data_IF_490415269294
#
_entry.id   IF_490415269294
#
_cell.length_a   1.000
_cell.length_b   1.000
_cell.length_c   1.000
_cell.angle_alpha   90.00
_cell.angle_beta   90.00
_cell.angle_gamma   90.00
#
_symmetry.space_group_name_H-M   'P 1'
#
loop_
_entity.id
_entity.type
_entity.pdbx_description
1 polymer ?
#
# COMPACT_ATOMS: atom_id res chain seq x y z
N UNK A 1 11.78 8.52 -5.29
CA UNK A 1 11.07 7.57 -4.69
C UNK A 1 10.50 8.13 -3.51
N UNK A 2 10.96 8.63 -2.31
CA UNK A 2 10.61 9.37 -1.15
C UNK A 2 9.40 10.49 -1.38
N UNK A 3 9.66 11.63 -2.22
CA UNK A 3 8.96 12.52 -2.62
C UNK A 3 7.77 12.05 -3.35
N UNK A 4 7.93 11.43 -4.06
CA UNK A 4 6.85 10.76 -5.28
C UNK A 4 5.87 10.02 -4.14
N UNK A 5 6.15 9.09 -2.63
CA UNK A 5 5.35 8.28 -2.15
C UNK A 5 4.80 9.30 -1.08
N UNK A 6 5.55 10.31 -0.73
CA UNK A 6 4.79 11.08 0.23
C UNK A 6 3.74 11.92 -0.34
N UNK A 7 3.91 12.38 -1.44
CA UNK A 7 3.06 13.29 -2.67
C UNK A 7 1.76 12.57 -2.63
N UNK A 8 1.99 11.12 -3.00
CA UNK A 8 0.85 10.53 -3.08
C UNK A 8 -0.08 10.01 -2.43
N UNK A 9 0.78 9.56 -1.16
CA UNK A 9 0.23 9.17 -0.16
C UNK A 9 -1.03 10.74 0.65
N UNK A 10 -0.14 11.79 0.66
CA UNK A 10 -1.22 13.03 0.90
C UNK A 10 -1.99 13.43 -0.10
N UNK A 11 -2.15 13.24 -1.58
CA UNK A 11 -3.29 13.31 -2.45
C UNK A 11 -4.09 12.52 -1.95
N UNK A 12 -4.26 11.51 -1.43
CA UNK A 12 -5.41 9.80 -1.48
C UNK A 12 -5.55 10.32 -0.27
N UNK A 13 -5.26 11.13 1.18
CA UNK A 13 -6.28 11.14 2.51
C UNK A 13 -7.57 12.33 1.84
N UNK A 14 -7.28 13.16 0.44
CA UNK A 14 -8.21 13.76 0.50
C UNK A 14 -9.12 13.23 -0.82
N UNK A 15 -8.58 11.76 -1.22
CA UNK A 15 -10.14 10.70 -1.86
C UNK A 15 -10.85 9.72 -1.08
N UNK A 16 -10.86 9.92 0.33
CA UNK A 16 -11.85 9.40 1.13
C UNK A 16 -11.96 7.50 0.40
N UNK A 17 -10.81 7.13 0.25
CA UNK A 17 -10.76 5.69 -0.27
C UNK A 17 -10.26 5.10 0.56
N UNK A 18 -10.65 3.84 1.19
CA UNK A 18 -10.51 2.83 2.68
C UNK A 18 -8.93 2.04 1.65
N UNK A 19 -7.85 2.64 2.11
CA UNK A 19 -6.43 2.33 2.45
C UNK A 19 -6.32 2.51 0.94
N UNK A 20 -6.79 3.69 -0.12
CA UNK A 20 -6.30 4.48 -1.09
C UNK A 20 -5.99 3.50 -2.10
N UNK A 21 -6.60 2.03 -2.39
CA UNK A 21 -6.52 1.70 -3.23
C UNK A 21 -7.08 1.56 -4.57
N UNK A 22 -5.96 1.56 -5.48
CA UNK A 22 -6.43 1.95 -7.04
C UNK A 22 -5.91 3.42 -7.09
N UNK A 23 -6.10 4.38 -6.41
CA UNK A 23 -5.74 5.66 -6.52
C UNK A 23 -4.49 6.18 -6.18
N UNK A 24 -4.06 5.92 -4.91
CA UNK A 24 -3.03 5.73 -4.69
C UNK A 24 -1.64 5.19 -6.10
N UNK A 25 -2.33 4.13 -6.49
CA UNK A 25 -1.20 3.57 -7.47
C UNK A 25 -1.15 4.45 -8.43
N UNK A 26 -2.46 4.88 -8.96
CA UNK A 26 -2.14 5.93 -10.73
C UNK A 26 -1.47 7.08 -10.10
N UNK A 27 -1.98 7.40 -8.46
CA UNK A 27 -1.07 8.63 -8.39
C UNK A 27 0.10 8.61 -8.40
N UNK A 28 1.04 7.58 -8.42
CA UNK A 28 2.58 7.01 -8.27
C UNK A 28 2.72 7.12 -9.34
N UNK A 29 2.19 5.76 -10.53
CA UNK A 29 2.27 6.09 -11.55
C UNK A 29 2.29 7.11 -12.34
N UNK A 30 1.02 7.89 -12.39
CA UNK A 30 1.80 9.23 -13.19
C UNK A 30 2.23 10.13 -12.87
N UNK A 31 2.91 9.87 -11.35
CA UNK A 31 4.00 11.20 -11.13
C UNK A 31 5.31 10.36 -11.65
N UNK A 32 5.53 9.03 -11.72
CA UNK A 32 6.90 8.75 -12.29
C UNK A 32 6.85 9.05 -13.76
N UNK A 33 5.48 8.63 -14.25
CA UNK A 33 5.92 8.96 -15.95
C UNK A 33 5.75 10.20 -16.14
N UNK A 34 5.45 11.60 -14.70
CA UNK A 34 6.12 12.99 -14.91
C UNK A 34 7.67 13.32 -14.83
N UNK A 35 8.35 12.37 -14.16
CA UNK A 35 9.63 12.35 -14.14
C UNK A 35 10.51 11.67 -15.06
N UNK A 36 9.34 11.68 -16.32
CA UNK A 36 10.32 10.74 -17.22
C UNK A 36 10.56 9.46 -17.63
N UNK A 37 10.14 8.22 -16.52
CA UNK A 37 9.96 6.93 -16.19
C UNK A 37 9.28 6.15 -17.06
N UNK A 38 9.02 5.27 -17.97
CA UNK A 38 8.42 4.85 -19.01
C UNK A 38 7.65 3.97 -18.17
N UNK A 39 6.28 4.31 -18.61
CA UNK A 39 4.93 3.69 -17.96
C UNK A 39 5.39 1.91 -17.82
N UNK A 40 6.02 1.20 -17.96
CA UNK A 40 6.08 0.01 -17.87
C UNK A 40 6.70 -0.22 -16.76
N UNK A 41 7.78 0.35 -16.11
CA UNK A 41 8.80 0.54 -15.18
C UNK A 41 8.50 1.05 -14.02
N UNK A 42 7.44 2.48 -14.22
CA UNK A 42 6.34 2.81 -12.99
C UNK A 42 5.39 2.49 -13.04
N UNK A 43 4.55 1.39 -13.14
CA UNK A 43 3.87 0.37 -13.16
C UNK A 43 4.04 -0.57 -12.64
N UNK A 44 5.21 -1.32 -12.68
CA UNK A 44 5.89 -2.58 -11.71
C UNK A 44 6.54 -1.69 -10.92
N UNK A 45 6.55 -1.20 -10.78
CA UNK A 45 7.56 -0.10 -8.94
C UNK A 45 5.99 -0.19 -8.36
N UNK A 46 5.17 0.13 -8.67
CA UNK A 46 3.48 1.17 -7.99
C UNK A 46 3.22 -0.32 -7.35
N UNK A 47 2.76 -1.24 -8.31
CA UNK A 47 1.75 -2.78 -8.22
C UNK A 47 3.17 -3.24 -7.19
N UNK A 48 4.34 -3.18 -7.23
CA UNK A 48 5.35 -4.17 -6.23
C UNK A 48 5.51 -3.65 -4.86
N UNK A 49 5.69 -2.01 -4.33
CA UNK A 49 5.39 -1.50 -3.47
C UNK A 49 4.00 -1.88 -3.13
N UNK A 50 3.16 -1.90 -3.71
CA UNK A 50 1.47 -2.04 -3.27
C UNK A 50 1.35 -3.89 -2.65
N UNK A 51 1.87 -4.57 -3.12
CA UNK A 51 1.87 -6.00 -3.17
C UNK A 51 2.82 -5.96 -1.68
N UNK A 52 3.89 -5.89 -1.78
CA UNK A 52 4.65 -5.73 -0.58
C UNK A 52 3.66 -5.31 0.88
N UNK A 53 3.65 -4.17 0.46
CA UNK A 53 2.75 -3.06 1.61
C UNK A 53 1.43 -4.31 2.40
N UNK A 54 0.73 -4.49 1.22
CA UNK A 54 -0.88 -5.75 1.47
C UNK A 54 -0.16 -6.81 1.92
N UNK A 55 0.90 -7.08 1.33
CA UNK A 55 1.41 -8.56 2.36
C UNK A 55 1.99 -8.68 3.76
N UNK A 56 2.46 -7.53 3.78
CA UNK A 56 3.21 -7.41 5.65
C UNK A 56 1.59 -6.78 6.30
N UNK A 57 0.59 -5.87 5.73
CA UNK A 57 -0.06 -5.10 6.49
C UNK A 57 -1.22 -6.65 7.16
N UNK A 58 -1.65 -7.26 5.73
CA UNK A 58 -1.93 -8.34 5.59
C UNK A 58 -1.49 -9.47 6.93
N UNK A 59 -0.75 -9.81 6.45
CA UNK A 59 0.13 -10.76 7.43
C UNK A 59 0.37 -10.98 8.51
N UNK A 60 1.12 -9.72 8.80
CA UNK A 60 1.40 -9.20 9.96
C UNK A 60 0.20 -9.31 11.11
N UNK A 61 -0.48 -8.29 10.30
CA UNK A 61 -2.11 -8.31 11.14
C UNK A 61 -2.86 -9.51 11.68
N UNK A 62 -3.11 -10.54 10.69
CA UNK A 62 -3.27 -12.15 10.81
C UNK A 62 -3.01 -12.38 11.76
N UNK A 63 -1.53 -12.90 11.79
CA UNK A 63 -0.42 -13.41 13.07
C UNK A 63 -0.93 -12.94 14.17
N UNK A 64 -1.05 -11.49 14.09
CA UNK A 64 -1.14 -10.87 15.38
C UNK A 64 -2.58 -11.45 15.75
N UNK A 65 -3.75 -11.28 15.03
CA UNK A 65 -5.14 -12.20 15.67
C UNK A 65 -4.71 -13.90 16.04
N UNK A 66 -3.81 -14.03 15.10
CA UNK A 66 -4.01 -15.85 14.90
C UNK A 66 -3.44 -15.91 16.70
N UNK A 67 -2.14 -15.02 17.56
CA UNK A 67 -1.69 -15.07 18.54
C UNK A 67 -2.32 -14.87 19.72
N UNK A 68 -3.57 -13.60 19.58
CA UNK A 68 -4.52 -13.48 20.44
C UNK A 68 -5.06 -14.94 20.68
N UNK A 69 -5.63 -14.64 19.65
CA UNK A 69 -6.83 -16.04 19.84
C UNK A 69 -6.03 -17.22 20.48
N UNK A 70 -5.19 -18.11 19.66
CA UNK A 70 -4.50 -19.02 20.63
C UNK A 70 -4.27 -18.68 21.95
N UNK A 71 -3.67 -17.42 23.09
CA UNK A 71 -3.24 -16.90 23.78
C UNK A 71 -4.54 -16.82 24.44
N UNK A 72 -5.58 -16.33 24.24
CA UNK A 72 -7.01 -15.41 24.62
C UNK A 72 -7.97 -16.57 24.91
N UNK A 73 -8.20 -17.11 22.90
CA UNK A 73 -9.53 -17.94 22.91
C UNK A 73 -9.61 -19.51 23.71
N UNK A 74 -8.59 -19.35 24.33
CA UNK A 74 -8.59 -20.54 25.14
C UNK A 74 -9.25 -20.97 26.19
N UNK A 75 -10.07 -19.36 26.79
CA UNK A 75 -10.47 -19.21 27.87
C UNK A 75 -12.48 -19.06 27.76
N UNK A 76 -12.67 -19.42 26.61
CA UNK A 76 -14.21 -19.22 26.43
C UNK A 76 -14.21 -21.01 26.46
#
# INVERSE_FOLDING_TARGET
VVVVISLSIFLSYFLFMPGGAGVTELLMISLYISFGISATIAASVALLDRFIFYLFSLGFGYVSLLYLNFRYGRFN
#
